data_IF_438214233080
#
_entry.id   IF_438214233080
#
_cell.length_a   1.000
_cell.length_b   1.000
_cell.length_c   1.000
_cell.angle_alpha   90.00
_cell.angle_beta   90.00
_cell.angle_gamma   90.00
#
_symmetry.space_group_name_H-M   'P 1'
#
loop_
_entity.id
_entity.type
_entity.pdbx_description
1 polymer ?
#
# COMPACT_ATOMS: atom_id res chain seq x y z
N UNK A 1 69.32 12.34 -17.60
CA UNK A 1 67.96 12.73 -18.46
C UNK A 1 67.19 11.55 -18.44
N UNK A 2 67.02 10.57 -17.76
CA UNK A 2 65.91 9.75 -18.18
C UNK A 2 64.87 9.28 -17.35
N UNK A 3 63.99 9.88 -15.93
CA UNK A 3 63.02 9.43 -15.59
C UNK A 3 61.85 9.86 -15.93
N UNK A 4 61.30 10.04 -17.57
CA UNK A 4 59.84 10.78 -17.66
C UNK A 4 59.11 9.72 -18.26
N UNK A 5 59.71 8.60 -18.65
CA UNK A 5 59.15 7.27 -19.13
C UNK A 5 57.98 6.62 -19.06
N UNK A 6 58.04 6.10 -17.41
CA UNK A 6 56.85 5.44 -16.77
C UNK A 6 56.05 6.18 -16.36
N UNK A 7 55.55 7.51 -16.26
CA UNK A 7 54.68 8.53 -16.13
C UNK A 7 53.55 8.84 -16.93
N UNK A 8 54.21 8.97 -18.42
CA UNK A 8 53.18 8.84 -19.41
C UNK A 8 52.64 7.62 -19.74
N UNK A 9 53.03 6.37 -19.82
CA UNK A 9 52.38 5.50 -19.73
C UNK A 9 51.46 5.78 -18.91
N UNK A 10 51.65 5.18 -17.91
CA UNK A 10 50.34 4.95 -16.95
C UNK A 10 49.43 5.98 -17.03
N UNK A 11 49.13 7.43 -17.38
CA UNK A 11 48.56 8.94 -17.99
C UNK A 11 48.19 8.13 -19.34
N UNK A 12 48.81 7.95 -19.96
CA UNK A 12 47.86 6.99 -21.53
C UNK A 12 46.91 6.08 -21.26
N UNK A 13 46.99 5.07 -20.08
CA UNK A 13 46.47 3.63 -19.75
C UNK A 13 45.15 4.44 -19.07
N UNK A 14 45.37 5.48 -18.33
CA UNK A 14 44.46 6.20 -17.35
C UNK A 14 43.02 6.56 -18.14
N UNK A 15 43.52 7.69 -19.53
CA UNK A 15 43.08 8.19 -20.56
C UNK A 15 41.90 7.56 -21.29
N UNK A 16 42.87 6.01 -21.75
CA UNK A 16 42.20 4.87 -22.40
C UNK A 16 40.67 4.31 -21.77
N UNK A 17 41.19 3.97 -20.53
CA UNK A 17 40.66 3.60 -19.72
C UNK A 17 39.08 3.98 -18.96
N UNK A 18 39.19 5.95 -19.35
CA UNK A 18 38.69 6.63 -19.00
C UNK A 18 37.30 6.45 -20.25
N UNK A 19 38.05 6.73 -21.48
CA UNK A 19 37.73 6.67 -23.01
C UNK A 19 36.26 5.69 -23.03
N UNK A 20 36.82 4.34 -22.56
CA UNK A 20 36.50 3.16 -22.82
C UNK A 20 35.22 3.30 -21.85
N UNK A 21 35.38 3.78 -20.81
CA UNK A 21 34.16 3.72 -19.74
C UNK A 21 33.45 4.56 -20.38
N UNK A 22 33.64 5.51 -20.95
CA UNK A 22 32.97 7.29 -21.67
C UNK A 22 31.81 6.26 -22.38
N UNK A 23 32.67 5.63 -23.76
CA UNK A 23 31.84 4.88 -24.50
C UNK A 23 30.69 3.67 -24.45
N UNK A 24 31.13 2.92 -23.19
CA UNK A 24 30.23 1.62 -22.84
C UNK A 24 29.23 2.82 -22.01
N UNK A 25 28.75 3.49 -21.48
CA UNK A 25 28.27 4.79 -20.45
C UNK A 25 27.34 5.17 -21.49
N UNK A 26 28.38 5.83 -22.43
CA UNK A 26 27.23 6.55 -23.62
C UNK A 26 26.49 5.15 -24.70
N UNK A 27 27.15 4.35 -24.80
CA UNK A 27 26.19 3.05 -25.32
C UNK A 27 25.25 2.82 -24.22
N UNK A 28 25.66 2.03 -23.23
CA UNK A 28 24.49 1.98 -22.30
C UNK A 28 23.25 2.28 -22.05
N UNK A 29 23.31 4.20 -22.41
CA UNK A 29 22.63 4.96 -22.32
C UNK A 29 21.72 5.43 -23.72
N UNK A 30 22.44 4.79 -24.84
CA UNK A 30 21.79 5.08 -25.79
C UNK A 30 20.65 3.97 -26.33
N UNK A 31 21.00 2.37 -25.30
CA UNK A 31 20.34 1.37 -25.40
C UNK A 31 19.31 1.12 -24.51
N UNK A 32 19.69 2.18 -23.12
CA UNK A 32 18.23 2.32 -22.45
C UNK A 32 17.41 2.86 -23.23
N UNK A 33 17.60 4.19 -23.97
CA UNK A 33 17.03 5.24 -24.53
C UNK A 33 15.62 4.65 -25.41
N UNK A 34 17.06 3.56 -26.31
CA UNK A 34 16.47 2.08 -27.11
C UNK A 34 15.07 1.56 -26.71
N UNK A 35 15.51 0.91 -25.38
CA UNK A 35 14.28 0.11 -24.56
C UNK A 35 13.09 0.72 -24.40
N UNK A 36 13.46 2.31 -23.44
CA UNK A 36 12.19 3.02 -23.02
C UNK A 36 11.31 3.40 -23.92
N UNK A 37 12.08 3.32 -25.59
CA UNK A 37 11.17 3.68 -26.76
C UNK A 37 9.85 2.87 -27.22
N UNK A 38 9.69 1.78 -26.90
CA UNK A 38 9.07 0.38 -27.06
C UNK A 38 8.07 0.04 -26.52
N UNK A 39 7.52 0.04 -24.82
CA UNK A 39 6.85 0.35 -23.96
C UNK A 39 6.72 1.51 -23.11
N UNK A 40 6.53 2.81 -23.50
CA UNK A 40 6.11 3.69 -22.44
C UNK A 40 4.57 3.59 -22.55
N UNK A 41 3.50 3.08 -21.51
CA UNK A 41 2.20 3.41 -21.69
C UNK A 41 2.14 5.02 -21.94
N UNK A 42 1.77 5.74 -22.91
CA UNK A 42 1.19 7.28 -22.93
C UNK A 42 0.31 6.92 -21.61
N UNK A 43 0.73 7.86 -20.22
CA UNK A 43 -0.65 7.89 -19.41
C UNK A 43 -1.82 8.51 -20.22
N UNK A 44 -2.67 7.85 -21.07
CA UNK A 44 -3.89 8.65 -21.25
C UNK A 44 -4.60 9.41 -20.00
N UNK A 45 -5.02 10.17 -20.13
CA UNK A 45 -6.05 10.88 -18.87
C UNK A 45 -6.88 10.29 -18.60
N UNK A 46 -6.56 10.23 -17.13
CA UNK A 46 -7.73 9.60 -16.45
C UNK A 46 -8.93 10.15 -16.86
N UNK A 47 -9.93 9.32 -17.51
CA UNK A 47 -10.82 9.33 -17.85
C UNK A 47 -11.63 9.98 -16.63
N UNK A 48 -12.28 11.36 -16.82
CA UNK A 48 -12.67 12.36 -15.73
C UNK A 48 -14.38 11.36 -15.36
N UNK A 49 -13.92 10.65 -14.73
CA UNK A 49 -14.92 10.17 -13.89
C UNK A 49 -15.56 10.87 -13.22
N UNK A 50 -16.74 10.93 -13.48
CA UNK A 50 -17.42 12.06 -12.23
C UNK A 50 -17.24 12.00 -10.20
N UNK A 51 -16.40 10.65 -9.96
CA UNK A 51 -16.15 9.99 -9.30
C UNK A 51 -15.54 11.26 -7.84
N UNK A 52 -16.45 10.90 -7.26
CA UNK A 52 -16.28 11.65 -6.01
C UNK A 52 -15.55 11.55 -4.81
N UNK A 53 -15.03 12.21 -4.00
CA UNK A 53 -14.00 11.47 -2.83
C UNK A 53 -15.46 10.83 -2.01
N UNK A 54 -15.33 9.86 -1.10
CA UNK A 54 -15.92 9.49 -0.31
C UNK A 54 -15.95 10.13 1.01
N UNK A 55 -16.87 11.06 1.71
CA UNK A 55 -16.65 11.59 2.87
C UNK A 55 -17.74 11.53 3.54
N UNK A 56 -17.37 10.95 4.91
CA UNK A 56 -18.26 10.66 6.29
C UNK A 56 -19.64 11.26 6.30
N UNK A 57 -20.72 11.05 6.10
CA UNK A 57 -22.13 11.89 6.02
C UNK A 57 -22.77 11.34 7.13
N UNK A 58 -23.78 12.15 7.72
CA UNK A 58 -24.34 11.81 9.01
C UNK A 58 -25.72 10.93 8.61
N UNK A 59 -25.66 9.72 9.34
CA UNK A 59 -27.30 8.53 8.88
C UNK A 59 -27.86 8.83 8.39
N UNK A 60 -27.95 7.94 7.08
CA UNK A 60 -28.66 7.82 6.32
C UNK A 60 -29.75 6.52 6.38
N UNK A 61 -30.79 6.78 6.64
CA UNK A 61 -31.82 5.50 6.90
C UNK A 61 -33.03 4.54 5.59
N UNK A 62 -32.42 4.27 4.96
CA UNK A 62 -33.33 3.25 3.90
C UNK A 62 -32.82 1.72 3.36
N UNK A 63 -33.85 1.24 4.24
CA UNK A 63 -34.05 -0.74 4.16
C UNK A 63 -35.21 -0.36 2.70
N UNK A 64 -34.33 -0.68 1.34
CA UNK A 64 -34.93 -1.49 0.51
C UNK A 64 -34.32 -2.67 0.58
N UNK A 65 -35.22 -3.95 0.22
CA UNK A 65 -35.00 -5.19 -0.42
C UNK A 65 -33.31 -5.29 -0.85
N UNK A 66 -32.09 -5.91 0.10
CA UNK A 66 -31.22 -5.52 -1.20
C UNK A 66 -30.88 -6.08 -2.30
N UNK A 67 -30.72 -6.06 -3.70
CA UNK A 67 -30.43 -6.52 -5.25
C UNK A 67 -28.99 -7.32 -4.44
N UNK A 68 -28.31 -7.21 -3.69
CA UNK A 68 -27.25 -8.11 -3.56
C UNK A 68 -27.27 -8.12 -1.98
N UNK A 69 -26.07 -8.97 -1.83
CA UNK A 69 -25.76 -9.38 -0.38
C UNK A 69 -24.66 -9.47 -0.61
N UNK A 70 -23.85 -8.80 0.83
CA UNK A 70 -22.20 -9.91 1.62
C UNK A 70 -22.20 -11.38 1.50
N UNK A 71 -21.31 -11.82 1.08
CA UNK A 71 -21.21 -13.37 1.55
C UNK A 71 -20.22 -13.18 2.31
N UNK A 72 -20.59 -13.37 3.95
CA UNK A 72 -19.44 -13.49 4.81
C UNK A 72 -18.41 -14.34 5.00
N UNK A 73 -16.85 -13.71 5.16
CA UNK A 73 -16.00 -15.24 5.48
C UNK A 73 -16.46 -16.54 6.11
N UNK A 74 -16.10 -17.74 5.49
CA UNK A 74 -16.48 -18.58 6.18
C UNK A 74 -18.31 -19.32 5.59
N UNK A 75 -18.76 -18.52 4.88
CA UNK A 75 -19.93 -18.90 4.35
C UNK A 75 -19.55 -19.65 2.96
N UNK A 76 -20.48 -20.78 2.76
CA UNK A 76 -20.91 -20.91 1.42
C UNK A 76 -22.11 -20.59 0.68
N UNK A 77 -21.96 -20.59 -0.39
CA UNK A 77 -23.05 -20.64 -1.35
C UNK A 77 -23.00 -21.06 -2.69
N UNK A 78 -24.06 -21.66 -3.35
CA UNK A 78 -24.28 -21.93 -4.79
C UNK A 78 -24.24 -21.32 -5.68
N UNK A 79 -23.62 -21.32 -6.72
CA UNK A 79 -23.65 -20.61 -7.94
C UNK A 79 -22.91 -21.41 -8.91
N UNK A 80 -24.08 -21.47 -9.90
CA UNK A 80 -24.09 -22.17 -10.75
C UNK A 80 -24.31 -23.53 -10.73
N UNK A 81 -24.56 -24.15 -9.81
CA UNK A 81 -24.56 -25.41 -9.48
C UNK A 81 -23.67 -25.65 -8.77
N UNK A 82 -22.51 -25.06 -8.55
CA UNK A 82 -21.35 -25.09 -7.84
C UNK A 82 -21.45 -25.16 -6.42
N UNK A 83 -20.99 -25.52 -5.63
CA UNK A 83 -20.54 -24.87 -4.34
C UNK A 83 -19.59 -23.74 -4.14
N UNK A 84 -19.92 -22.95 -3.54
CA UNK A 84 -17.90 -21.61 -4.03
C UNK A 84 -18.07 -21.29 -2.04
N UNK A 85 -16.89 -21.97 -1.40
CA UNK A 85 -17.03 -21.80 -0.13
C UNK A 85 -15.87 -20.20 0.36
N UNK A 86 -16.27 -20.13 1.58
CA UNK A 86 -15.14 -19.05 1.96
C UNK A 86 -15.58 -17.75 2.11
N UNK A 87 -16.64 -17.35 1.08
CA UNK A 87 -17.00 -16.02 1.37
C UNK A 87 -16.54 -15.27 1.47
N UNK A 88 -16.63 -14.05 1.37
CA UNK A 88 -16.12 -12.58 0.98
C UNK A 88 -15.84 -11.81 -0.03
N UNK A 89 -17.36 -11.55 -0.84
CA UNK A 89 -17.56 -11.44 -1.84
C UNK A 89 -18.82 -11.09 -2.02
N UNK A 90 -19.72 -10.56 -2.63
CA UNK A 90 -21.25 -9.52 -2.79
C UNK A 90 -21.70 -10.58 -4.26
N UNK A 91 -22.69 -11.40 -3.65
CA UNK A 91 -23.56 -12.34 -4.48
C UNK A 91 -25.02 -11.41 -4.67
N UNK A 92 -25.24 -11.46 -5.90
CA UNK A 92 -26.50 -10.63 -6.28
C UNK A 92 -27.08 -10.54 -7.82
N UNK A 93 -28.27 -9.75 -8.44
CA UNK A 93 -28.88 -10.19 -9.36
C UNK A 93 -28.47 -8.37 -10.19
N UNK A 94 -27.17 -8.52 -11.07
CA UNK A 94 -27.34 -7.43 -11.63
C UNK A 94 -28.43 -6.17 -12.61
N UNK A 95 -29.06 -7.67 -12.88
CA UNK A 95 -30.96 -6.93 -13.63
C UNK A 95 -31.09 -5.80 -12.61
N UNK A 96 -31.01 -5.99 -11.22
CA UNK A 96 -32.04 -5.18 -10.23
C UNK A 96 -30.74 -3.75 -10.22
N UNK A 97 -31.68 -2.94 -10.00
CA UNK A 97 -31.07 -1.09 -9.53
C UNK A 97 -30.06 -1.75 -8.22
N UNK A 98 -28.47 -1.48 -9.20
CA UNK A 98 -28.22 -1.57 -7.87
C UNK A 98 -26.49 -0.09 -8.05
N UNK A 99 -25.74 0.68 -6.98
CA UNK A 99 -24.64 1.40 -7.27
C UNK A 99 -23.85 0.92 -7.92
N UNK A 100 -23.43 1.63 -9.26
CA UNK A 100 -22.44 0.77 -10.40
C UNK A 100 -20.82 0.56 -9.93
N UNK A 101 -20.73 0.52 -8.65
CA UNK A 101 -19.49 0.32 -8.09
C UNK A 101 -19.42 -1.29 -7.14
N UNK A 102 -21.11 -1.91 -7.71
CA UNK A 102 -20.55 -3.07 -6.25
C UNK A 102 -20.23 -3.98 -7.77
N UNK A 103 -19.05 -4.77 -6.98
CA UNK A 103 -18.47 -6.34 -7.42
C UNK A 103 -19.13 -7.61 -7.41
N UNK A 104 -20.55 -7.22 -8.22
CA UNK A 104 -21.42 -8.49 -8.32
C UNK A 104 -20.81 -9.73 -8.52
N UNK A 105 -20.75 -11.43 -7.98
CA UNK A 105 -21.24 -12.20 -8.68
C UNK A 105 -22.64 -12.86 -8.74
N UNK A 106 -23.23 -12.68 -10.14
CA UNK A 106 -24.13 -12.73 -10.74
C UNK A 106 -24.28 -14.53 -10.94
N UNK A 107 -25.34 -15.16 -10.24
CA UNK A 107 -25.56 -16.36 -10.11
C UNK A 107 -26.45 -16.99 -11.13
N UNK A 108 -26.88 -15.71 -12.36
CA UNK A 108 -27.89 -16.00 -13.45
C UNK A 108 -27.00 -16.16 -14.68
N UNK A 109 -25.77 -15.28 -14.10
CA UNK A 109 -24.69 -15.19 -15.96
C UNK A 109 -24.15 -17.12 -16.19
N UNK A 110 -24.09 -17.26 -17.12
CA UNK A 110 -23.19 -18.66 -17.56
C UNK A 110 -21.94 -18.91 -16.93
N UNK A 111 -21.67 -19.96 -16.53
CA UNK A 111 -19.98 -20.08 -15.91
C UNK A 111 -19.73 -21.57 -16.54
N UNK A 112 -18.82 -21.36 -17.36
CA UNK A 112 -17.81 -23.16 -17.68
C UNK A 112 -16.82 -23.01 -16.47
N UNK A 113 -16.78 -24.36 -15.83
CA UNK A 113 -16.24 -24.90 -14.93
C UNK A 113 -14.57 -25.60 -15.44
N UNK A 114 -14.95 -26.33 -16.48
CA UNK A 114 -14.56 -27.41 -17.34
C UNK A 114 -12.98 -26.69 -17.64
N UNK A 115 -12.68 -25.51 -18.31
CA UNK A 115 -11.73 -24.93 -18.98
C UNK A 115 -11.22 -23.94 -17.90
N UNK A 116 -10.72 -23.78 -16.45
CA UNK A 116 -10.02 -23.27 -15.89
C UNK A 116 -8.94 -21.96 -16.72
N UNK A 117 -8.47 -21.44 -17.19
CA UNK A 117 -7.31 -20.81 -17.79
C UNK A 117 -6.62 -19.73 -16.87
N UNK A 118 -5.89 -20.36 -15.52
CA UNK A 118 -5.99 -19.06 -14.44
C UNK A 118 -4.72 -18.33 -15.20
N UNK A 119 -4.22 -18.26 -15.84
CA UNK A 119 -3.03 -17.20 -16.35
C UNK A 119 -3.29 -16.48 -17.48
N UNK A 120 -4.85 -16.27 -18.17
CA UNK A 120 -5.47 -15.65 -19.06
C UNK A 120 -5.75 -14.47 -18.45
N UNK A 121 -4.99 -13.39 -19.03
CA UNK A 121 -4.92 -12.27 -18.79
C UNK A 121 -6.52 -11.53 -19.25
N UNK A 122 -6.94 -10.37 -17.98
CA UNK A 122 -8.24 -9.99 -18.02
C UNK A 122 -8.22 -8.49 -18.43
N UNK A 123 -8.91 -8.10 -19.44
CA UNK A 123 -9.03 -6.78 -19.49
C UNK A 123 -9.13 -5.58 -18.76
N UNK A 124 -8.74 -4.36 -18.60
CA UNK A 124 -8.28 -3.38 -17.53
C UNK A 124 -9.79 -2.73 -17.41
N UNK A 125 -9.67 -2.95 -16.02
CA UNK A 125 -11.14 -2.86 -14.98
C UNK A 125 -12.08 -4.00 -15.41
N UNK A 126 -11.71 -4.83 -14.88
CA UNK A 126 -12.74 -6.52 -15.34
C UNK A 126 -14.04 -6.30 -14.48
N UNK A 127 -15.07 -6.52 -15.10
CA UNK A 127 -16.27 -6.87 -14.47
C UNK A 127 -16.88 -8.08 -14.48
N UNK A 128 -17.19 -8.95 -13.56
CA UNK A 128 -18.10 -10.15 -13.41
C UNK A 128 -18.94 -10.12 -14.72
N UNK A 129 -20.10 -9.66 -14.61
CA UNK A 129 -20.79 -9.18 -16.04
C UNK A 129 -20.60 -9.43 -17.52
N UNK A 130 -18.75 -8.84 -17.30
CA UNK A 130 -18.61 -8.80 -18.97
C UNK A 130 -17.50 -9.68 -19.03
N UNK A 131 -17.25 -10.37 -18.32
CA UNK A 131 -16.29 -12.12 -18.17
C UNK A 131 -17.38 -12.93 -19.14
N UNK A 132 -16.13 -13.58 -20.13
CA UNK A 132 -16.71 -14.92 -20.70
C UNK A 132 -17.27 -15.93 -19.59
N UNK A 133 -18.17 -16.84 -20.10
CA UNK A 133 -18.44 -18.21 -19.45
C UNK A 133 -17.05 -18.78 -18.49
N UNK A 134 -15.83 -18.94 -19.24
CA UNK A 134 -14.68 -19.69 -19.00
C UNK A 134 -13.74 -18.90 -17.63
N UNK A 135 -13.85 -17.13 -17.81
CA UNK A 135 -13.23 -16.39 -17.19
C UNK A 135 -14.30 -16.27 -15.43
N UNK A 136 -15.72 -16.44 -15.83
CA UNK A 136 -16.29 -16.61 -14.73
C UNK A 136 -15.58 -17.89 -13.73
N UNK A 137 -16.00 -19.00 -14.75
CA UNK A 137 -15.32 -19.85 -13.76
C UNK A 137 -14.11 -19.92 -13.11
N UNK A 138 -12.98 -19.69 -13.64
CA UNK A 138 -11.78 -19.14 -13.33
C UNK A 138 -11.83 -18.46 -11.94
N UNK A 139 -12.38 -17.25 -12.36
CA UNK A 139 -13.06 -16.41 -11.05
C UNK A 139 -13.44 -17.17 -9.80
N UNK A 140 -14.73 -17.94 -10.01
CA UNK A 140 -15.00 -19.05 -9.11
C UNK A 140 -14.24 -19.79 -8.35
N UNK A 141 -13.90 -20.58 -9.08
CA UNK A 141 -12.80 -21.03 -8.69
C UNK A 141 -11.18 -20.99 -7.86
N UNK A 142 -11.07 -19.51 -7.99
CA UNK A 142 -10.05 -17.99 -7.01
C UNK A 142 -10.84 -18.38 -6.47
N UNK A 143 -11.84 -17.88 -6.15
CA UNK A 143 -12.39 -17.38 -5.03
C UNK A 143 -12.84 -19.02 -4.40
N UNK A 144 -12.93 -19.93 -4.72
CA UNK A 144 -13.42 -21.38 -3.72
C UNK A 144 -12.14 -22.00 -3.59
N UNK A 145 -11.21 -21.09 -3.52
CA UNK A 145 -10.04 -21.94 -3.41
C UNK A 145 -9.10 -20.60 -2.56
N UNK A 146 -7.76 -21.30 -1.54
CA UNK A 146 -7.10 -20.40 -0.58
C UNK A 146 -6.72 -19.35 -1.08
N UNK A 147 -6.82 -18.69 -2.08
CA UNK A 147 -6.80 -17.34 -3.04
C UNK A 147 -5.40 -17.25 -2.97
N UNK A 148 -4.53 -17.98 -3.04
CA UNK A 148 -2.87 -17.88 -2.72
C UNK A 148 -2.05 -18.39 -4.00
N UNK A 149 -2.74 -18.50 -5.12
CA UNK A 149 -2.18 -18.94 -6.80
C UNK A 149 -1.49 -17.76 -6.84
N UNK A 150 -0.23 -18.31 -7.38
CA UNK A 150 0.50 -16.85 -7.87
C UNK A 150 0.35 -17.28 -9.61
N UNK A 151 -0.11 -18.28 -10.09
CA UNK A 151 -0.36 -18.42 -11.38
C UNK A 151 -1.83 -17.84 -12.11
N UNK A 152 -2.48 -17.44 -11.10
CA UNK A 152 -3.65 -16.78 -11.48
C UNK A 152 -3.04 -15.12 -11.67
N UNK A 153 -4.09 -14.57 -12.81
CA UNK A 153 -3.92 -13.33 -13.61
C UNK A 153 -3.95 -12.69 -12.60
N UNK A 154 -3.62 -11.28 -12.66
CA UNK A 154 -3.94 -10.70 -11.59
C UNK A 154 -5.62 -9.38 -11.64
N UNK A 155 -6.51 -9.85 -12.54
CA UNK A 155 -7.31 -9.50 -13.06
C UNK A 155 -8.51 -9.85 -12.34
N UNK A 156 -8.13 -11.51 -11.64
CA UNK A 156 -8.92 -12.14 -11.03
C UNK A 156 -8.77 -11.51 -9.61
N UNK A 157 -7.38 -11.68 -8.87
CA UNK A 157 -7.41 -10.84 -7.43
C UNK A 157 -8.08 -9.21 -7.76
N UNK A 158 -8.01 -8.58 -8.83
CA UNK A 158 -8.45 -7.30 -8.91
C UNK A 158 -10.28 -7.53 -8.33
N UNK A 159 -10.78 -8.42 -8.80
CA UNK A 159 -12.22 -8.86 -8.68
C UNK A 159 -12.27 -8.87 -7.01
N UNK A 160 -11.89 -9.99 -6.90
CA UNK A 160 -12.22 -10.29 -5.87
C UNK A 160 -12.06 -8.76 -4.33
N UNK A 161 -10.69 -7.99 -4.59
CA UNK A 161 -10.38 -7.09 -3.98
C UNK A 161 -11.56 -5.93 -3.87
N UNK A 162 -11.80 -5.63 -5.41
CA UNK A 162 -12.93 -4.71 -5.14
C UNK A 162 -14.21 -4.88 -4.06
N UNK A 163 -14.44 -6.26 -4.06
CA UNK A 163 -15.29 -6.22 -3.06
C UNK A 163 -14.92 -6.13 -1.40
N UNK A 164 -13.51 -6.12 -1.07
CA UNK A 164 -13.00 -6.02 0.45
C UNK A 164 -12.80 -4.35 0.17
N UNK A 165 -12.41 -3.78 -0.93
CA UNK A 165 -12.25 -2.10 -0.58
C UNK A 165 -13.81 -1.61 -0.27
N UNK A 166 -14.46 -2.58 -1.23
CA UNK A 166 -15.93 -1.51 -1.23
C UNK A 166 -16.50 -2.16 0.08
N UNK A 167 -16.64 -3.29 1.06
CA UNK A 167 -16.77 -3.47 1.99
C UNK A 167 -16.09 -3.05 3.66
N UNK A 168 -14.55 -2.37 2.87
CA UNK A 168 -14.33 -1.41 4.39
C UNK A 168 -14.21 0.09 4.49
N UNK A 169 -14.36 0.86 2.88
CA UNK A 169 -14.88 1.49 2.74
C UNK A 169 -16.30 2.74 2.25
N UNK A 170 -17.03 1.85 1.97
CA UNK A 170 -18.33 2.00 1.39
C UNK A 170 -19.56 1.46 2.52
N UNK A 171 -19.49 -0.04 3.02
CA UNK A 171 -20.53 -0.50 3.63
C UNK A 171 -20.49 -0.14 5.31
N UNK A 172 -19.14 -0.76 5.85
CA UNK A 172 -18.55 -0.51 7.28
C UNK A 172 -18.33 0.99 7.14
N UNK A 173 -17.57 1.76 6.45
CA UNK A 173 -17.64 2.77 6.63
C UNK A 173 -18.64 3.76 7.37
N UNK A 174 -19.87 3.40 6.81
CA UNK A 174 -21.14 4.26 7.07
C UNK A 174 -22.06 3.05 7.58
N UNK A 175 -21.70 2.09 8.12
CA UNK A 175 -22.89 1.39 9.01
C UNK A 175 -21.59 0.63 10.12
N UNK A 176 -21.95 1.14 11.45
CA UNK A 176 -21.29 1.15 12.61
C UNK A 176 -21.40 -0.67 13.04
N UNK A 177 -22.55 -1.00 12.34
CA UNK A 177 -22.89 -2.50 12.86
C UNK A 177 -22.11 -3.34 12.09
N UNK A 178 -21.18 -3.09 11.01
CA UNK A 178 -20.74 -3.53 10.25
C UNK A 178 -18.73 -3.18 10.68
N UNK A 179 -18.58 -2.90 11.69
CA UNK A 179 -17.37 -2.37 12.60
C UNK A 179 -16.78 -3.29 12.87
N UNK A 180 -17.30 -4.52 13.05
CA UNK A 180 -16.90 -6.13 13.70
C UNK A 180 -16.33 -6.32 12.83
N UNK A 181 -16.35 -6.52 11.59
CA UNK A 181 -15.77 -7.17 10.37
C UNK A 181 -14.48 -6.70 9.88
N UNK A 182 -14.01 -5.21 10.23
CA UNK A 182 -12.87 -4.69 9.75
C UNK A 182 -11.66 -5.64 10.25
N UNK A 183 -11.76 -5.87 11.19
CA UNK A 183 -9.89 -6.48 11.65
C UNK A 183 -10.11 -7.80 10.65
N UNK A 184 -10.74 -8.43 9.89
CA UNK A 184 -10.64 -10.04 9.11
C UNK A 184 -11.06 -9.46 7.89
N UNK A 185 -11.29 -8.20 7.26
CA UNK A 185 -11.04 -7.49 6.13
C UNK A 185 -9.85 -6.83 5.50
N UNK A 186 -9.51 -6.59 6.86
CA UNK A 186 -7.72 -5.68 6.91
C UNK A 186 -6.76 -6.95 7.11
N UNK A 187 -7.31 -7.63 7.68
CA UNK A 187 -6.33 -9.16 7.62
C UNK A 187 -6.29 -9.65 6.49
N UNK A 188 -7.36 -9.95 5.32
CA UNK A 188 -7.58 -10.64 3.91
C UNK A 188 -6.55 -9.89 3.41
N UNK A 189 -6.90 -8.01 3.58
CA UNK A 189 -5.96 -7.60 2.42
C UNK A 189 -4.46 -7.53 2.73
N UNK A 190 -3.96 -7.80 4.08
CA UNK A 190 -3.08 -7.56 4.19
C UNK A 190 -2.29 -9.12 3.61
N UNK A 191 -2.83 -9.99 3.46
CA UNK A 191 -2.58 -11.43 3.34
C UNK A 191 -1.93 -11.64 1.52
N UNK A 192 -3.05 -10.63 1.12
CA UNK A 192 -3.28 -10.62 0.25
C UNK A 192 -1.83 -9.48 -1.04
N UNK A 193 -1.96 -8.70 -0.10
CA UNK A 193 -0.89 -8.03 0.04
C UNK A 193 0.54 -8.16 -0.02
N UNK A 194 0.74 -9.26 0.58
CA UNK A 194 2.08 -10.34 1.00
C UNK A 194 2.15 -11.33 -0.27
N UNK A 195 0.63 -11.74 -1.15
CA UNK A 195 1.56 -13.06 -2.09
C UNK A 195 1.29 -12.43 -3.24
N UNK A 196 0.59 -11.12 -3.41
CA UNK A 196 0.58 -10.25 -4.64
C UNK A 196 1.44 -9.31 -4.90
N UNK A 197 1.59 -8.50 -3.80
CA UNK A 197 2.48 -6.72 -3.74
C UNK A 197 3.70 -7.20 -4.67
N UNK A 198 4.40 -8.09 -4.02
CA UNK A 198 5.88 -8.10 -5.01
C UNK A 198 5.60 -8.96 -6.07
N UNK A 199 4.39 -9.33 -6.90
CA UNK A 199 4.09 -9.85 -8.26
C UNK A 199 4.06 -8.88 -9.15
N UNK A 200 3.10 -7.82 -8.57
CA UNK A 200 2.27 -6.83 -9.22
C UNK A 200 2.51 -5.26 -8.78
N UNK A 201 2.86 -4.42 -9.75
CA UNK A 201 3.60 -3.04 -9.14
C UNK A 201 1.88 -2.28 -8.69
N UNK A 202 0.86 -2.64 -9.62
CA UNK A 202 -0.22 -1.65 -9.74
C UNK A 202 -1.26 -2.47 -8.26
N UNK A 203 -1.13 -3.88 -7.71
CA UNK A 203 -2.04 -4.29 -6.90
C UNK A 203 -1.06 -4.15 -5.75
N UNK A 204 0.14 -3.90 -5.44
CA UNK A 204 0.83 -3.22 -4.66
C UNK A 204 0.67 -2.24 -3.84
N UNK A 205 0.66 -0.94 -4.90
CA UNK A 205 0.47 0.50 -5.00
C UNK A 205 -1.48 0.68 -4.14
N UNK A 206 -2.44 0.13 -4.73
CA UNK A 206 -3.66 -0.12 -4.10
C UNK A 206 -3.99 -1.01 -2.60
N UNK A 207 -3.24 -1.92 -2.37
CA UNK A 207 -3.19 -2.87 -1.49
C UNK A 207 -2.52 -2.46 -0.04
N UNK A 208 -1.38 -1.72 -0.64
CA UNK A 208 -0.48 -1.45 0.26
C UNK A 208 -1.06 -0.45 1.75
N UNK A 209 -1.19 0.47 0.79
CA UNK A 209 -2.15 1.87 2.32
C UNK A 209 -2.59 0.90 2.63
N UNK A 210 -3.99 0.15 2.62
CA UNK A 210 -4.72 -0.74 3.57
C UNK A 210 -4.54 -1.29 4.35
N UNK A 211 -3.23 -2.34 3.80
CA UNK A 211 -2.49 -3.31 4.38
C UNK A 211 -1.53 -2.63 5.82
N UNK A 212 -1.51 -1.53 5.44
CA UNK A 212 -0.35 -0.70 6.12
C UNK A 212 -1.12 0.38 7.66
N UNK A 213 -1.79 1.11 7.10
CA UNK A 213 -2.77 1.67 8.03
C UNK A 213 -4.84 1.73 8.49
N UNK A 214 -4.99 0.30 7.67
CA UNK A 214 -6.08 -0.01 7.73
C UNK A 214 -6.57 -0.68 9.34
N UNK A 215 -5.39 -1.04 10.18
CA UNK A 215 -5.48 -1.55 11.67
C UNK A 215 -6.19 0.12 12.42
N UNK A 216 -5.68 0.89 11.85
CA UNK A 216 -6.38 2.68 12.38
C UNK A 216 -7.88 2.39 11.85
N UNK A 217 -8.69 1.73 11.55
CA UNK A 217 -9.82 1.42 10.90
C UNK A 217 -10.77 1.02 12.12
N UNK A 218 -10.15 0.16 13.10
CA UNK A 218 -10.99 -0.56 14.59
C UNK A 218 -9.90 -0.25 15.09
N UNK A 219 -9.17 0.87 15.51
CA UNK A 219 -8.39 1.55 17.02
C UNK A 219 -6.86 0.33 17.27
N UNK A 220 -6.75 -0.23 16.24
CA UNK A 220 -5.96 -1.36 16.24
C UNK A 220 -4.18 -0.78 15.99
N UNK A 221 -3.18 -0.76 16.67
CA UNK A 221 -1.92 -0.57 16.69
C UNK A 221 -1.27 -0.60 15.59
N UNK A 222 -0.50 0.25 14.63
CA UNK A 222 0.24 0.16 13.57
C UNK A 222 1.78 0.34 14.21
N UNK A 223 2.40 -0.96 13.99
CA UNK A 223 3.76 -0.89 14.40
C UNK A 223 4.94 -0.36 12.79
N UNK A 224 5.70 0.17 13.59
CA UNK A 224 6.81 0.80 12.83
C UNK A 224 7.19 -0.62 12.17
N UNK A 225 7.86 0.11 10.19
CA UNK A 225 8.28 -0.91 9.72
C UNK A 225 9.92 -1.14 9.66
N UNK A 226 10.59 -2.09 9.61
CA UNK A 226 11.90 -2.03 9.50
C UNK A 226 12.12 -1.27 8.07
N UNK A 227 13.33 -0.42 8.55
CA UNK A 227 14.32 0.30 7.74
C UNK A 227 15.94 0.38 7.25
N UNK A 228 16.18 -0.35 6.58
CA UNK A 228 17.68 -0.78 6.55
C UNK A 228 18.21 0.99 6.00
N UNK A 229 18.01 2.54 6.06
CA UNK A 229 18.19 3.56 5.90
C UNK A 229 17.52 4.39 6.13
N UNK A 230 17.51 5.51 6.92
CA UNK A 230 16.78 6.23 7.20
C UNK A 230 15.40 7.16 5.93
N UNK A 231 14.46 7.12 6.73
CA UNK A 231 13.44 7.73 5.56
C UNK A 231 13.20 9.13 4.99
N UNK A 232 13.16 9.68 3.71
CA UNK A 232 13.48 10.76 3.30
C UNK A 232 12.93 11.89 4.45
N UNK A 233 11.20 11.22 3.90
CA UNK A 233 9.87 12.22 4.49
C UNK A 233 9.13 10.61 5.69
N UNK A 234 8.44 11.26 6.57
CA UNK A 234 7.77 10.90 7.26
C UNK A 234 6.72 9.69 6.97
N UNK A 235 6.41 8.25 7.36
CA UNK A 235 5.83 7.87 6.06
C UNK A 235 4.52 7.68 6.81
N UNK A 236 3.61 6.97 6.44
CA UNK A 236 1.94 7.29 7.11
C UNK A 236 1.98 6.38 8.14
N UNK A 237 2.86 5.06 8.22
CA UNK A 237 2.77 4.26 9.20
C UNK A 237 3.37 5.20 10.74
N UNK A 238 4.65 6.05 10.03
CA UNK A 238 5.24 6.55 11.23
C UNK A 238 4.39 7.31 11.71
N UNK A 239 3.99 8.09 11.19
CA UNK A 239 3.12 9.37 11.45
C UNK A 239 2.26 8.60 12.69
N UNK A 240 0.79 7.26 11.77
CA UNK A 240 0.51 6.91 12.98
C UNK A 240 0.79 5.93 14.11
N UNK A 241 2.14 5.65 13.96
CA UNK A 241 3.13 5.04 15.16
C UNK A 241 2.79 6.07 16.59
N UNK A 242 3.77 7.32 15.80
CA UNK A 242 4.21 8.29 16.51
C UNK A 242 2.77 8.83 17.56
N UNK A 243 1.44 8.89 16.35
CA UNK A 243 0.61 9.60 16.63
C UNK A 243 0.00 8.80 18.31
N UNK A 244 -0.03 7.66 17.76
CA UNK A 244 -0.70 6.50 18.91
C UNK A 244 0.51 6.75 20.02
N UNK A 245 1.87 6.69 20.25
CA UNK A 245 2.16 7.55 21.41
C UNK A 245 1.79 8.23 21.96
N UNK A 246 2.18 9.57 21.63
CA UNK A 246 1.96 10.63 21.95
C UNK A 246 0.03 11.07 22.46
N UNK A 247 -0.77 10.38 21.77
CA UNK A 247 -2.22 10.06 22.20
C UNK A 247 -2.35 9.42 23.94
N UNK A 248 -1.37 8.63 23.64
CA UNK A 248 -1.20 7.76 24.45
C UNK A 248 -0.28 8.61 25.83
N UNK A 249 -0.20 9.55 25.95
CA UNK A 249 1.03 10.17 26.63
C UNK A 249 2.26 9.92 27.22
N UNK A 250 2.41 8.85 25.77
CA UNK A 250 3.94 7.81 26.14
C UNK A 250 4.95 8.44 25.64
N UNK A 251 6.28 8.30 26.59
CA UNK A 251 7.65 9.24 25.90
C UNK A 251 7.86 8.21 24.73
N UNK A 252 8.22 8.76 23.91
CA UNK A 252 8.81 7.77 22.42
C UNK A 252 10.32 7.39 22.98
N UNK A 253 10.15 6.47 22.13
CA UNK A 253 11.32 5.01 22.48
C UNK A 253 12.64 5.94 21.37
N UNK A 254 14.09 5.74 21.92
CA UNK A 254 15.42 6.17 21.07
C UNK A 254 14.55 5.93 19.80
N UNK A 255 14.36 4.61 19.18
CA UNK A 255 14.00 4.18 17.90
C UNK A 255 13.54 5.17 17.30
N UNK A 256 11.65 5.54 17.65
CA UNK A 256 10.93 6.30 17.26
C UNK A 256 11.38 7.84 17.15
N UNK A 257 12.43 7.85 18.42
CA UNK A 257 12.62 9.84 18.39
C UNK A 257 13.94 9.67 17.22
N UNK A 258 14.30 8.90 17.09
CA UNK A 258 15.90 8.66 16.10
C UNK A 258 15.05 8.72 14.74
N UNK A 259 14.10 7.95 14.33
CA UNK A 259 13.47 7.90 13.15
C UNK A 259 12.77 9.31 12.62
N UNK A 260 12.17 10.00 13.79
CA UNK A 260 11.56 11.20 13.52
C UNK A 260 12.24 12.08 13.26
N UNK A 261 13.48 12.59 14.38
CA UNK A 261 14.69 13.42 14.35
C UNK A 261 15.33 13.24 12.27
N UNK A 262 15.21 11.87 11.50
CA UNK A 262 15.89 11.90 10.76
C UNK A 262 15.22 12.32 9.75
N UNK A 263 13.86 12.37 9.94
CA UNK A 263 13.03 13.28 8.91
C UNK A 263 12.93 14.53 8.73
N UNK A 264 13.75 15.19 9.88
CA UNK A 264 13.61 16.96 10.21
C UNK A 264 15.22 16.70 9.59
N UNK A 265 15.99 16.45 9.58
CA UNK A 265 17.64 16.53 8.80
C UNK A 265 17.78 15.98 8.07
N UNK A 266 18.05 16.48 6.87
CA UNK A 266 18.99 16.13 5.56
C UNK A 266 20.68 14.91 5.79
N UNK A 267 21.58 15.94 7.10
CA UNK A 267 22.58 15.12 7.67
C UNK A 267 22.71 13.45 7.70
N UNK A 268 21.28 12.75 7.69
CA UNK A 268 21.35 11.49 7.95
C UNK A 268 20.98 11.00 6.43
N UNK A 269 20.89 11.32 5.64
CA UNK A 269 20.51 10.94 4.65
C UNK A 269 21.98 10.48 3.32
N UNK A 270 22.96 10.46 3.65
CA UNK A 270 24.06 9.96 3.77
C UNK A 270 24.75 8.69 3.16
N UNK A 271 25.34 8.03 2.06
CA UNK A 271 24.84 6.62 2.05
C UNK A 271 26.23 5.89 3.22
N UNK A 272 27.38 6.67 3.73
CA UNK A 272 27.82 6.77 5.14
C UNK A 272 26.65 6.27 5.87
N UNK A 273 25.87 6.85 6.62
CA UNK A 273 25.21 6.52 7.35
C UNK A 273 24.06 4.82 7.28
N UNK A 274 23.45 5.06 5.74
CA UNK A 274 23.04 3.84 5.73
C UNK A 274 24.32 2.49 6.00
N UNK A 275 25.17 2.63 6.07
CA UNK A 275 26.60 1.70 6.19
C UNK A 275 26.49 1.27 7.53
N UNK A 276 26.41 2.52 8.59
CA UNK A 276 26.64 2.04 9.94
C UNK A 276 25.65 2.48 10.51
N UNK A 277 24.46 2.13 9.80
CA UNK A 277 22.82 1.99 10.79
C UNK A 277 23.02 1.65 11.70
N UNK A 278 23.58 0.27 11.91
CA UNK A 278 23.57 -0.27 13.40
C UNK A 278 24.28 0.19 14.76
N UNK A 279 25.62 1.15 14.07
CA UNK A 279 26.19 1.20 14.81
C UNK A 279 26.14 2.93 15.67
N UNK A 280 24.85 3.78 14.97
CA UNK A 280 24.55 5.11 14.60
C UNK A 280 23.14 4.50 15.62
N UNK A 281 22.90 3.37 15.36
CA UNK A 281 21.33 3.25 16.47
C UNK A 281 22.26 2.99 17.79
N UNK A 282 23.15 2.32 17.96
CA UNK A 282 23.74 1.89 19.35
C UNK A 282 24.03 3.56 20.05
N UNK A 283 24.46 4.02 19.77
CA UNK A 283 25.24 5.09 19.97
C UNK A 283 23.90 5.99 20.05
N UNK A 284 23.41 6.39 19.12
CA UNK A 284 21.63 7.34 19.85
C UNK A 284 21.18 7.13 20.70
N UNK A 285 21.10 5.74 20.77
CA UNK A 285 19.85 5.40 22.13
C UNK A 285 20.87 5.07 23.12
N UNK A 286 22.23 5.02 23.46
CA UNK A 286 22.91 4.93 24.40
C UNK A 286 22.53 6.40 25.15
N UNK A 287 22.80 7.83 24.39
CA UNK A 287 22.76 9.24 24.20
C UNK A 287 21.69 9.90 24.62
N UNK A 288 20.47 9.27 24.02
CA UNK A 288 19.23 9.40 24.08
C UNK A 288 18.12 8.91 25.61
N UNK A 289 18.91 7.88 26.16
CA UNK A 289 18.98 7.32 27.34
C UNK A 289 19.14 8.18 28.42
N UNK A 290 20.36 8.28 28.46
CA UNK A 290 20.86 9.33 29.21
C UNK A 290 20.30 10.59 29.46
N UNK A 291 19.59 11.38 28.85
CA UNK A 291 18.91 12.33 28.26
C UNK A 291 17.49 12.75 28.47
N UNK A 292 16.94 11.39 28.16
CA UNK A 292 15.48 11.03 28.34
C UNK A 292 15.37 9.75 28.60
N UNK A 293 15.43 9.92 30.35
CA UNK A 293 15.10 8.27 30.98
C UNK A 293 13.89 7.31 30.90
N UNK A 294 12.91 8.44 30.59
CA UNK A 294 11.15 8.54 30.49
C UNK A 294 11.20 8.39 29.06
N UNK A 295 12.00 8.68 28.19
CA UNK A 295 11.59 8.89 26.40
C UNK A 295 10.89 10.41 26.20
N UNK A 296 10.93 10.75 24.83
CA UNK A 296 10.62 12.20 24.91
C UNK A 296 9.34 12.41 24.54
N UNK A 297 8.79 13.49 25.89
CA UNK A 297 7.54 13.66 25.98
C UNK A 297 7.35 14.81 24.98
N UNK A 298 6.40 14.58 23.76
CA UNK A 298 5.66 15.67 23.10
C UNK A 298 4.15 16.28 23.35
N UNK A 299 4.12 17.58 23.18
CA UNK A 299 2.82 18.13 23.48
C UNK A 299 1.81 17.78 22.55
N UNK A 300 0.55 17.44 22.95
CA UNK A 300 -0.52 16.81 22.66
C UNK A 300 -1.12 18.02 21.36
N UNK A 301 -0.92 17.69 19.78
CA UNK A 301 -1.24 18.42 18.56
C UNK A 301 -2.39 18.53 18.83
N UNK A 302 -3.27 19.68 18.43
CA UNK A 302 -4.85 19.86 18.34
C UNK A 302 -5.27 19.20 16.65
N UNK A 303 -4.46 19.42 16.30
CA UNK A 303 -5.05 18.60 14.58
C UNK A 303 -5.08 17.53 14.70
N UNK A 304 -5.97 16.79 13.97
CA UNK A 304 -5.82 15.03 13.68
C UNK A 304 -5.35 14.46 12.38
N UNK A 305 -4.84 13.42 12.41
CA UNK A 305 -4.25 12.62 11.22
C UNK A 305 -5.50 11.76 10.93
N UNK A 306 -5.36 12.66 9.79
CA UNK A 306 -6.10 12.31 7.99
C UNK A 306 -5.63 11.54 7.28
N UNK A 307 -6.09 10.24 6.41
CA UNK A 307 -5.81 9.29 5.30
C UNK A 307 -6.82 9.87 4.25
N UNK A 308 -6.47 9.37 3.12
CA UNK A 308 -7.00 9.72 1.91
C UNK A 308 -6.53 8.50 0.68
N UNK A 309 -7.39 7.29 0.80
CA UNK A 309 -6.99 6.17 0.58
C UNK A 309 -7.81 5.75 -1.35
N UNK A 310 -6.47 5.95 -2.26
CA UNK A 310 -7.17 5.87 -3.40
C UNK A 310 -7.79 4.33 -3.49
N UNK A 311 -8.92 4.21 -3.89
CA UNK A 311 -9.48 2.73 -4.02
C UNK A 311 -9.10 2.61 -5.88
N UNK A 312 -9.01 0.98 -5.81
CA UNK A 312 -9.11 0.05 -7.01
C UNK A 312 -10.68 0.03 -8.05
N UNK A 313 -11.30 -0.38 -7.08
CA UNK A 313 -12.89 -0.51 -7.47
C UNK A 313 -13.33 0.42 -7.88
N UNK A 314 -14.27 0.12 -9.63
CA UNK A 314 -14.66 1.44 -10.45
C UNK A 314 -15.74 2.12 -9.36
N UNK A 315 -15.34 3.42 -9.80
CA UNK A 315 -16.95 4.39 -8.64
C UNK A 315 -16.68 4.79 -8.26
N UNK A 316 -15.08 4.58 -7.43
CA UNK A 316 -14.93 5.09 -6.24
C UNK A 316 -13.34 5.93 -6.36
N UNK A 317 -13.22 7.20 -6.30
CA UNK A 317 -11.46 7.49 -6.23
C UNK A 317 -11.11 7.33 -5.24
N UNK A 318 -11.03 7.86 -4.42
CA UNK A 318 -10.51 7.73 -2.79
C UNK A 318 -11.61 7.54 -1.87
N UNK A 319 -10.91 7.52 -0.22
CA UNK A 319 -11.74 7.27 0.68
C UNK A 319 -11.10 8.00 1.65
N UNK A 320 -11.58 9.22 1.73
CA UNK A 320 -11.15 10.15 3.09
C UNK A 320 -11.68 9.32 4.53
N UNK A 321 -10.50 9.15 5.12
CA UNK A 321 -10.99 9.09 6.65
C UNK A 321 -10.05 9.99 7.78
N UNK A 322 -10.86 10.43 8.80
CA UNK A 322 -10.05 11.19 10.29
C UNK A 322 -10.02 9.83 11.02
N UNK A 323 -8.61 9.87 11.85
CA UNK A 323 -8.70 9.27 13.23
C UNK A 323 -8.47 10.48 14.24
N UNK A 324 -8.88 9.34 15.55
CA UNK A 324 -8.69 10.23 16.31
C UNK A 324 -7.09 10.79 17.39
N UNK A 325 -6.18 9.75 16.37
CA UNK A 325 -4.38 10.56 16.12
C UNK A 325 -4.18 11.85 15.84
N UNK A 326 -3.31 12.48 16.78
CA UNK A 326 -2.99 13.81 16.71
C UNK A 326 -1.82 13.64 15.20
N UNK A 327 -1.95 14.49 14.44
CA UNK A 327 -1.29 14.44 12.95
C UNK A 327 0.38 15.53 13.80
N UNK A 328 1.40 14.14 14.04
CA UNK A 328 2.79 14.64 14.34
C UNK A 328 3.56 15.28 12.62
N UNK A 329 3.08 15.08 11.88
CA UNK A 329 3.62 15.67 10.48
C UNK A 329 4.03 17.24 10.68
N UNK A 330 3.71 18.19 11.26
CA UNK A 330 3.84 19.14 11.33
C UNK A 330 4.52 20.14 12.87
N UNK A 331 4.89 19.23 13.84
CA UNK A 331 5.64 19.52 14.58
C UNK A 331 7.24 18.61 14.47
N UNK A 332 7.89 19.63 14.85
CA UNK A 332 9.48 19.68 15.25
C UNK A 332 10.27 20.10 15.79
N UNK A 333 9.39 21.51 17.04
CA UNK A 333 10.02 22.01 18.09
C UNK A 333 10.62 21.31 19.25
N UNK A 334 10.03 19.96 19.91
CA UNK A 334 10.37 19.48 20.95
C UNK A 334 11.58 18.31 20.23
N UNK A 335 11.72 17.85 18.73
CA UNK A 335 12.78 17.13 18.42
C UNK A 335 14.06 17.81 17.74
N UNK A 336 13.74 19.49 18.13
CA UNK A 336 14.97 19.64 17.98
C UNK A 336 16.51 19.30 18.96
N UNK A 337 16.60 19.06 20.21
CA UNK A 337 17.49 18.68 20.58
C UNK A 337 17.62 17.22 20.09
N UNK A 338 16.96 16.34 19.62
CA UNK A 338 17.08 15.28 19.23
C UNK A 338 17.62 14.89 17.86
N UNK A 339 17.13 16.00 17.28
CA UNK A 339 17.98 16.21 15.80
C UNK A 339 19.02 16.72 15.46
N UNK A 340 19.82 17.57 17.09
CA UNK A 340 21.05 17.74 17.14
C UNK A 340 21.91 16.43 17.75
N UNK A 341 21.10 15.67 18.41
CA UNK A 341 21.92 14.35 18.59
C UNK A 341 22.13 13.65 17.51
N UNK A 342 21.24 13.11 16.55
CA UNK A 342 21.40 12.32 15.98
C UNK A 342 22.56 13.14 14.95
N UNK A 343 22.53 14.24 14.80
CA UNK A 343 23.87 15.00 13.84
C UNK A 343 25.08 15.10 14.37
N UNK A 344 25.39 14.92 15.80
CA UNK A 344 26.36 14.50 16.59
C UNK A 344 26.91 13.00 16.18
N UNK A 345 26.30 12.14 15.96
CA UNK A 345 26.84 11.04 15.93
C UNK A 345 27.05 10.74 14.93
#
# INVERSE_FOLDING_TARGET
MEWIGPLIGFAVLGLLAALVFYVIATLYIRISKLFTRKHRPTPTPVAKSNATPLKRPSKSNTRQGAAFRWVPFGESVSVANAEIAGGGFYLGDHTRPHSPAVPLVDPALRVDFKQQEWSAELGYWPEYERLTPRQRGTLLAYLNSKRESTQVAIGYVFLYYYGLERRIFVDAFHDESLAGELPQLVAEVQRLHRVYGPLNHSFKQYSGRIATIGPLLYDSPVPLQPYDSFPWDMSEEMAATLGQAVKAGRGLTAEEAMLWASTLTNASKGKAYSKVLPEIRALFEARYREQYPAGLGVPLPKTKLKFDVMLSAPGYRSAEFATDLPDVRRVSAPLKPVVAMLEGV
#
